data_IF_998238731889
#
_entry.id   IF_998238731889
#
_cell.length_a   1.000
_cell.length_b   1.000
_cell.length_c   1.000
_cell.angle_alpha   90.00
_cell.angle_beta   90.00
_cell.angle_gamma   90.00
#
_symmetry.space_group_name_H-M   'P 1'
#
loop_
_entity.id
_entity.type
_entity.pdbx_description
1 polymer ?
#
# COMPACT_ATOMS: atom_id res chain seq x y z
N UNK A 1 -3.35 21.47 -11.54
CA UNK A 1 -4.23 20.42 -10.57
C UNK A 1 -5.72 20.24 -10.94
N UNK A 2 -6.16 20.80 -12.48
CA UNK A 2 -7.18 20.18 -13.14
C UNK A 2 -7.69 19.42 -13.61
N UNK A 3 -6.58 18.69 -14.12
CA UNK A 3 -5.87 17.32 -14.58
C UNK A 3 -6.17 15.98 -13.63
N UNK A 4 -5.33 16.14 -12.77
CA UNK A 4 -5.21 15.18 -11.23
C UNK A 4 -7.10 14.99 -10.73
N UNK A 5 -7.61 15.88 -10.84
CA UNK A 5 -9.23 15.43 -10.08
C UNK A 5 -9.59 15.02 -11.38
N UNK A 6 -9.52 14.97 -12.43
CA UNK A 6 -10.46 14.26 -13.53
C UNK A 6 -10.31 13.06 -13.15
N UNK A 7 -9.48 12.51 -12.16
CA UNK A 7 -9.22 10.60 -12.21
C UNK A 7 -10.13 10.87 -10.46
N UNK A 8 -10.40 11.61 -10.00
CA UNK A 8 -11.52 11.47 -8.94
C UNK A 8 -12.88 10.66 -9.06
N UNK A 9 -13.52 10.92 -9.94
CA UNK A 9 -14.93 10.49 -10.28
C UNK A 9 -14.56 9.32 -10.91
N UNK A 10 -13.92 8.95 -11.68
CA UNK A 10 -13.52 7.72 -11.77
C UNK A 10 -12.89 6.86 -10.84
N UNK A 11 -12.21 7.16 -10.14
CA UNK A 11 -11.76 5.91 -8.81
C UNK A 11 -12.69 5.97 -7.95
N UNK A 12 -13.61 7.11 -7.92
CA UNK A 12 -15.07 7.05 -6.39
C UNK A 12 -15.55 5.59 -7.00
N UNK A 13 -16.24 5.57 -8.49
CA UNK A 13 -16.97 4.91 -9.17
C UNK A 13 -15.67 3.29 -9.64
N UNK A 14 -14.73 3.08 -9.23
CA UNK A 14 -13.86 2.02 -8.66
C UNK A 14 -13.99 1.55 -7.43
N UNK A 15 -14.10 2.56 -6.51
CA UNK A 15 -13.92 2.28 -4.95
C UNK A 15 -15.38 2.08 -4.94
N UNK A 16 -16.34 2.14 -5.37
CA UNK A 16 -17.57 1.70 -4.88
C UNK A 16 -17.96 0.29 -5.24
N UNK A 17 -17.82 -0.40 -6.61
CA UNK A 17 -17.79 -1.49 -7.38
C UNK A 17 -16.94 -2.43 -6.49
N UNK A 18 -15.34 -1.96 -5.94
CA UNK A 18 -15.10 -3.05 -4.90
C UNK A 18 -15.24 -2.82 -3.63
N UNK A 19 -16.03 -2.38 -2.92
CA UNK A 19 -16.94 -2.05 -1.54
C UNK A 19 -17.61 -2.99 -2.05
N UNK A 20 -18.56 -3.17 -2.89
CA UNK A 20 -19.48 -4.52 -3.16
C UNK A 20 -19.46 -5.97 -3.58
N UNK A 21 -18.00 -6.13 -3.59
CA UNK A 21 -17.15 -6.99 -4.06
C UNK A 21 -16.17 -7.93 -3.24
N UNK A 22 -16.03 -7.25 -1.70
CA UNK A 22 -15.92 -7.29 -0.71
C UNK A 22 -16.62 -7.39 0.56
N UNK A 23 -17.67 -7.20 0.68
CA UNK A 23 -18.75 -7.08 1.08
C UNK A 23 -19.00 -8.30 2.22
N UNK A 24 -18.96 -9.35 1.57
CA UNK A 24 -18.69 -10.78 2.19
C UNK A 24 -17.51 -11.25 2.16
N UNK A 25 -16.41 -10.66 2.31
CA UNK A 25 -15.04 -10.98 2.41
C UNK A 25 -15.00 -10.43 3.88
N UNK A 26 -14.61 -11.14 5.23
CA UNK A 26 -14.66 -10.81 6.18
C UNK A 26 -12.90 -10.66 6.51
N UNK A 27 -12.31 -9.83 7.48
CA UNK A 27 -11.16 -9.24 7.27
C UNK A 27 -10.95 -7.93 6.04
N UNK A 28 -11.38 -7.66 5.42
CA UNK A 28 -10.96 -7.16 4.12
C UNK A 28 -11.16 -5.71 4.51
N UNK A 29 -10.28 -5.11 3.87
CA UNK A 29 -9.73 -3.75 3.95
C UNK A 29 -9.31 -2.95 2.94
N UNK A 30 -10.32 -2.23 2.63
CA UNK A 30 -9.98 -0.80 1.24
C UNK A 30 -9.58 0.18 1.50
N UNK A 31 -8.71 0.57 0.87
CA UNK A 31 -8.24 2.10 0.38
C UNK A 31 -8.35 3.03 -0.75
N UNK A 32 -8.88 4.12 -0.08
CA UNK A 32 -8.63 5.20 -1.57
C UNK A 32 -7.89 6.18 -1.35
N UNK A 33 -7.12 6.07 -2.35
CA UNK A 33 -5.83 7.47 -2.74
C UNK A 33 -5.75 7.74 -4.09
N UNK A 34 -5.64 8.94 -4.25
CA UNK A 34 -4.96 9.46 -5.52
C UNK A 34 -3.70 10.26 -4.84
N UNK A 35 -3.14 9.69 -6.87
CA UNK A 35 -1.38 9.95 -6.36
C UNK A 35 -0.97 11.38 -5.93
N UNK A 36 0.09 11.48 -5.23
CA UNK A 36 -0.01 12.97 -4.93
C UNK A 36 1.26 13.40 -6.08
N UNK A 37 0.67 14.63 -6.05
CA UNK A 37 1.53 15.84 -7.10
C UNK A 37 2.76 15.35 -7.12
N UNK A 38 3.68 15.36 -6.18
CA UNK A 38 5.21 15.50 -5.98
C UNK A 38 5.59 14.00 -6.29
N UNK A 39 4.67 12.83 -6.23
CA UNK A 39 5.25 11.48 -6.89
C UNK A 39 4.80 11.34 -8.06
N UNK A 40 3.51 12.42 -8.47
CA UNK A 40 3.83 12.53 -10.23
C UNK A 40 4.54 13.03 -11.17
N UNK A 41 5.41 14.51 -10.48
CA UNK A 41 6.31 15.16 -10.83
C UNK A 41 7.61 14.70 -11.06
N UNK A 42 8.06 13.66 -9.70
CA UNK A 42 9.06 12.81 -9.32
C UNK A 42 9.21 11.72 -10.20
N UNK A 43 7.70 11.12 -10.81
CA UNK A 43 7.44 10.47 -11.88
C UNK A 43 8.02 10.57 -13.19
N UNK A 44 7.16 11.50 -14.04
CA UNK A 44 7.75 12.37 -14.81
C UNK A 44 8.91 13.13 -15.17
N UNK A 45 9.91 13.80 -13.81
CA UNK A 45 10.90 14.23 -14.24
C UNK A 45 12.57 13.32 -14.54
N UNK A 46 11.90 11.71 -14.12
CA UNK A 46 12.93 10.45 -14.40
C UNK A 46 13.44 10.47 -15.93
N UNK A 47 14.93 10.48 -15.93
CA UNK A 47 15.66 10.85 -17.31
C UNK A 47 15.19 9.07 -17.86
N UNK A 48 14.85 9.08 -19.32
CA UNK A 48 14.28 8.15 -20.41
C UNK A 48 12.75 7.66 -19.67
N UNK A 49 11.41 8.48 -19.46
CA UNK A 49 10.60 8.56 -19.36
C UNK A 49 9.92 8.95 -20.92
N UNK A 50 8.97 8.21 -21.55
CA UNK A 50 8.60 8.50 -22.55
C UNK A 50 6.96 8.51 -22.03
N UNK A 51 6.53 8.98 -21.00
CA UNK A 51 5.55 8.76 -20.36
C UNK A 51 5.15 10.34 -20.96
N UNK A 52 4.27 10.48 -21.61
CA UNK A 52 3.27 11.60 -21.74
C UNK A 52 2.31 11.89 -20.54
N UNK A 53 1.92 12.86 -20.24
CA UNK A 53 0.87 13.11 -18.99
C UNK A 53 -0.28 11.94 -19.18
N UNK A 54 -0.87 11.84 -20.17
CA UNK A 54 -1.54 10.60 -20.07
C UNK A 54 -1.66 9.32 -20.17
N UNK A 55 -0.42 9.00 -19.90
CA UNK A 55 0.31 7.59 -19.74
C UNK A 55 0.16 7.58 -18.33
N UNK A 56 0.14 8.03 -17.28
CA UNK A 56 0.00 7.73 -16.01
C UNK A 56 -1.39 6.77 -15.51
N UNK A 57 -1.00 5.52 -15.55
CA UNK A 57 -1.87 4.95 -15.72
C UNK A 57 -2.24 4.50 -13.66
N UNK A 58 -1.42 5.26 -13.26
CA UNK A 58 -1.92 5.32 -11.53
C UNK A 58 -2.08 6.30 -10.41
N UNK A 59 -3.27 7.20 -11.14
CA UNK A 59 -3.42 8.28 -10.42
C UNK A 59 -4.38 8.37 -9.37
N UNK A 60 -5.17 7.52 -10.00
CA UNK A 60 -6.58 6.83 -9.43
C UNK A 60 -5.87 5.19 -9.03
N UNK A 61 -5.91 5.43 -7.31
CA UNK A 61 -5.60 4.03 -7.04
C UNK A 61 -6.69 3.76 -5.45
N UNK A 62 -7.28 2.66 -5.40
CA UNK A 62 -7.61 1.49 -4.84
C UNK A 62 -6.51 0.01 -4.25
N UNK A 63 -6.52 0.09 -2.76
CA UNK A 63 -6.20 -1.01 -2.31
C UNK A 63 -6.94 -2.11 -1.83
N UNK A 64 -6.81 -3.42 -1.91
CA UNK A 64 -7.56 -4.31 -0.89
C UNK A 64 -6.62 -4.96 -0.21
N UNK A 65 -6.93 -5.45 1.07
CA UNK A 65 -6.13 -6.07 2.20
C UNK A 65 -6.11 -6.79 2.82
N UNK A 66 -5.97 -8.28 2.54
CA UNK A 66 -6.71 -9.47 2.66
C UNK A 66 -6.05 -10.46 3.63
N UNK A 67 -6.54 -11.27 4.37
CA UNK A 67 -5.87 -12.15 5.36
C UNK A 67 -5.22 -13.16 4.61
N UNK A 68 -5.90 -13.80 3.63
CA UNK A 68 -5.29 -14.93 2.80
C UNK A 68 -5.00 -14.56 0.81
N UNK A 69 -4.26 -15.60 0.55
CA UNK A 69 -4.11 -15.38 -0.63
C UNK A 69 -5.45 -16.33 -1.43
N UNK A 70 -6.36 -17.31 -0.82
CA UNK A 70 -7.53 -17.31 -1.22
C UNK A 70 -8.52 -16.44 -1.33
N UNK A 71 -8.39 -15.23 -0.23
CA UNK A 71 -9.34 -14.44 -0.59
C UNK A 71 -8.58 -13.38 -1.68
N UNK A 72 -7.57 -13.03 -1.75
CA UNK A 72 -6.34 -12.42 -3.17
C UNK A 72 -7.02 -13.31 -4.25
N UNK A 73 -7.34 -14.26 -4.25
CA UNK A 73 -7.70 -15.23 -5.54
C UNK A 73 -9.64 -14.82 -5.96
N UNK A 74 -10.12 -14.85 -4.89
CA UNK A 74 -11.52 -14.28 -4.93
C UNK A 74 -12.10 -13.31 -5.02
N UNK A 75 -11.35 -12.31 -4.55
CA UNK A 75 -11.75 -10.88 -5.15
C UNK A 75 -11.04 -10.19 -6.08
N UNK A 76 -9.41 -10.80 -6.51
CA UNK A 76 -9.04 -10.91 -8.45
C UNK A 76 -9.95 -11.33 -9.30
N UNK A 77 -10.93 -12.87 -8.51
CA UNK A 77 -11.51 -13.30 -9.90
C UNK A 77 -12.90 -12.30 -10.10
N UNK A 78 -13.77 -11.97 -8.41
CA UNK A 78 -14.85 -11.05 -8.40
C UNK A 78 -14.79 -9.55 -9.10
N UNK A 79 -13.73 -9.46 -9.03
CA UNK A 79 -13.28 -7.89 -10.20
C UNK A 79 -13.20 -7.63 -11.22
N UNK A 80 -12.14 -8.77 -11.55
CA UNK A 80 -11.84 -9.19 -13.31
C UNK A 80 -13.16 -9.06 -14.09
N UNK A 81 -13.94 -10.57 -13.38
CA UNK A 81 -15.81 -10.47 -14.33
C UNK A 81 -16.05 -8.55 -13.95
N UNK A 82 -15.95 -8.20 -12.55
CA UNK A 82 -16.95 -6.78 -13.03
C UNK A 82 -16.49 -5.96 -13.59
N UNK A 83 -15.25 -5.51 -14.08
CA UNK A 83 -14.45 -4.55 -14.70
C UNK A 83 -14.25 -5.32 -16.31
N UNK A 84 -15.16 -6.54 -16.65
CA UNK A 84 -14.67 -6.77 -18.09
C UNK A 84 -13.28 -6.59 -18.60
N UNK A 85 -12.31 -6.99 -17.87
CA UNK A 85 -10.76 -6.92 -18.29
C UNK A 85 -10.79 -8.28 -18.59
N UNK A 86 -10.98 -8.42 -19.94
CA UNK A 86 -11.10 -9.42 -21.35
C UNK A 86 -9.90 -9.78 -21.81
N UNK A 87 -9.06 -8.99 -21.96
CA UNK A 87 -7.42 -8.85 -22.51
C UNK A 87 -6.45 -9.19 -21.15
N UNK A 88 -5.28 -9.73 -20.53
CA UNK A 88 -4.70 -10.11 -19.99
C UNK A 88 -3.32 -8.81 -19.54
N UNK A 89 -3.69 -7.96 -20.47
CA UNK A 89 -2.77 -6.86 -20.53
C UNK A 89 -3.24 -5.73 -19.20
N UNK A 90 -4.16 -6.43 -18.41
CA UNK A 90 -4.74 -5.70 -17.35
C UNK A 90 -4.75 -5.79 -16.15
N UNK A 91 -3.72 -7.51 -15.71
CA UNK A 91 -3.87 -8.05 -14.85
C UNK A 91 -2.16 -8.29 -14.64
N UNK A 92 -1.24 -7.09 -13.89
CA UNK A 92 -0.12 -7.70 -13.36
C UNK A 92 0.06 -8.55 -11.90
N UNK A 93 -0.06 -10.09 -11.76
CA UNK A 93 0.15 -11.05 -10.68
C UNK A 93 1.94 -10.77 -10.07
N UNK A 94 2.21 -10.56 -9.26
CA UNK A 94 3.51 -10.21 -8.33
C UNK A 94 3.54 -10.82 -7.09
N UNK A 95 2.37 -11.96 -7.20
CA UNK A 95 2.04 -13.13 -6.19
C UNK A 95 3.05 -14.09 -7.10
N UNK A 96 1.61 -14.36 -8.10
CA UNK A 96 2.38 -15.71 -8.76
C UNK A 96 3.86 -15.48 -9.56
N UNK A 97 4.18 -14.40 -9.87
CA UNK A 97 5.54 -13.61 -10.97
C UNK A 97 6.27 -12.99 -10.17
N UNK A 98 6.54 -13.04 -8.74
CA UNK A 98 7.26 -12.02 -7.90
C UNK A 98 8.65 -11.11 -8.33
N UNK A 99 8.69 -9.72 -8.39
CA UNK A 99 9.40 -9.20 -8.96
C UNK A 99 11.33 -9.60 -7.94
N UNK A 100 12.20 -9.19 -8.35
CA UNK A 100 13.39 -9.56 -8.18
C UNK A 100 13.77 -8.58 -7.23
N UNK A 101 13.03 -7.88 -6.51
CA UNK A 101 12.86 -7.01 -5.41
C UNK A 101 12.37 -7.76 -4.29
N UNK A 102 11.87 -8.59 -4.50
CA UNK A 102 10.67 -9.07 -3.61
C UNK A 102 8.88 -8.67 -3.53
N UNK A 103 9.10 -7.79 -4.32
CA UNK A 103 7.92 -6.78 -4.57
C UNK A 103 6.22 -7.93 -4.46
N UNK A 104 5.44 -8.37 -3.97
CA UNK A 104 4.60 -9.28 -4.37
C UNK A 104 2.83 -8.46 -3.98
N UNK A 105 2.12 -8.19 -5.13
CA UNK A 105 0.62 -7.90 -5.04
C UNK A 105 0.24 -8.37 -5.98
N UNK A 106 -1.20 -8.29 -5.99
CA UNK A 106 -1.87 -8.59 -7.77
C UNK A 106 -2.33 -7.17 -8.02
N UNK A 107 -1.69 -6.72 -9.08
CA UNK A 107 -2.32 -5.31 -9.81
C UNK A 107 -3.69 -5.40 -10.93
N UNK A 108 -4.71 -4.87 -10.90
CA UNK A 108 -5.39 -4.30 -11.67
C UNK A 108 -5.77 -3.39 -12.26
N UNK A 109 -6.10 -3.33 -13.33
CA UNK A 109 -6.01 -2.12 -13.84
C UNK A 109 -7.70 -1.78 -14.89
N UNK A 110 -8.29 -1.17 -13.82
CA UNK A 110 -9.98 -0.72 -14.18
C UNK A 110 -10.01 0.29 -14.62
N UNK A 111 -10.71 0.09 -15.94
CA UNK A 111 -10.65 1.29 -17.29
C UNK A 111 -12.28 1.75 -16.76
N UNK A 112 -12.81 2.52 -16.73
CA UNK A 112 -13.23 3.64 -15.79
C UNK A 112 -13.62 4.72 -16.70
N UNK A 113 -15.12 4.81 -17.43
CA UNK A 113 -15.10 5.82 -18.38
C UNK A 113 -15.79 7.37 -17.04
N UNK A 114 -15.40 8.52 -17.97
CA UNK A 114 -15.71 9.53 -17.38
C UNK A 114 -17.26 9.88 -17.07
N UNK A 115 -17.26 10.86 -16.36
CA UNK A 115 -18.84 10.61 -15.65
C UNK A 115 -19.37 12.57 -16.31
N UNK A 116 -18.81 13.00 -16.36
CA UNK A 116 -18.64 14.41 -17.29
C UNK A 116 -19.63 14.57 -19.24
N UNK A 117 -19.76 12.91 -19.44
CA UNK A 117 -19.95 13.01 -20.44
C UNK A 117 -19.03 13.04 -21.88
N UNK A 118 -17.65 13.36 -21.13
CA UNK A 118 -16.88 13.39 -22.19
C UNK A 118 -16.49 11.82 -22.69
N UNK A 119 -16.05 11.58 -23.98
CA UNK A 119 -15.65 10.40 -24.57
C UNK A 119 -14.30 10.37 -24.65
N UNK A 120 -14.06 10.06 -23.11
CA UNK A 120 -13.14 9.76 -22.41
C UNK A 120 -12.56 8.90 -20.73
N UNK A 121 -11.68 8.13 -21.05
CA UNK A 121 -11.59 6.61 -20.12
C UNK A 121 -10.43 7.00 -19.17
N UNK A 122 -10.47 7.01 -18.09
CA UNK A 122 -9.29 6.67 -17.01
C UNK A 122 -8.92 5.62 -16.16
N UNK A 123 -7.98 5.12 -16.48
CA UNK A 123 -7.33 3.78 -15.43
C UNK A 123 -7.13 4.28 -14.33
N UNK A 124 -8.11 3.32 -13.20
CA UNK A 124 -7.46 3.12 -11.70
C UNK A 124 -7.29 1.81 -11.97
N UNK A 125 -5.92 2.20 -10.97
CA UNK A 125 -5.05 0.53 -10.44
C UNK A 125 -5.43 0.26 -8.89
N UNK A 126 -6.06 -1.05 -9.29
CA UNK A 126 -6.17 -1.66 -8.16
C UNK A 126 -5.29 -3.05 -7.49
N UNK A 127 -5.05 -2.60 -6.03
CA UNK A 127 -3.79 -3.57 -5.26
C UNK A 127 -4.52 -4.16 -4.80
N UNK A 128 -4.64 -5.63 -4.56
CA UNK A 128 -4.84 -6.74 -3.88
C UNK A 128 -3.67 -7.19 -3.59
N UNK A 129 -3.63 -7.45 -1.98
CA UNK A 129 -2.50 -8.10 -1.46
C UNK A 129 -3.11 -8.67 -0.12
N UNK A 130 -2.32 -9.79 0.04
CA UNK A 130 -2.80 -10.12 1.27
C UNK A 130 -2.34 -8.82 3.36
N UNK A 131 -2.33 -9.37 3.96
CA UNK A 131 -1.67 -8.50 5.14
C UNK A 131 0.03 -8.57 5.39
N UNK A 132 0.45 -9.77 5.42
CA UNK A 132 1.73 -10.09 5.23
C UNK A 132 2.26 -9.07 4.35
N UNK A 133 1.72 -9.52 3.11
CA UNK A 133 2.63 -8.57 1.46
C UNK A 133 1.95 -6.80 1.82
N UNK A 134 1.52 -6.68 2.38
CA UNK A 134 1.22 -5.16 3.06
C UNK A 134 2.26 -4.68 4.10
N UNK A 135 2.61 -5.51 5.20
CA UNK A 135 3.32 -5.22 5.77
C UNK A 135 4.43 -5.44 5.62
N UNK A 136 5.07 -6.49 4.96
CA UNK A 136 6.47 -6.36 3.56
C UNK A 136 6.58 -4.76 3.20
N UNK A 137 5.69 -4.60 2.13
CA UNK A 137 5.93 -3.14 1.61
C UNK A 137 5.95 -1.82 2.05
N UNK A 138 5.09 -1.93 3.24
CA UNK A 138 5.46 -1.17 4.47
C UNK A 138 7.04 -1.00 5.01
N UNK A 139 7.32 -1.93 5.24
CA UNK A 139 8.97 -2.43 6.29
C UNK A 139 9.93 -1.88 4.48
N UNK A 140 9.66 -1.66 3.42
CA UNK A 140 10.14 -1.12 2.77
C UNK A 140 10.52 -0.05 1.85
N UNK A 141 8.87 1.09 2.39
CA UNK A 141 8.94 2.24 2.34
C UNK A 141 9.75 2.47 4.28
N UNK A 142 9.96 2.17 5.25
CA UNK A 142 10.50 2.65 6.56
C UNK A 142 12.22 2.13 6.12
N UNK A 143 12.10 1.39 5.96
CA UNK A 143 13.85 1.38 4.97
C UNK A 143 14.84 2.30 4.09
N UNK A 144 13.28 2.24 3.29
CA UNK A 144 13.60 3.64 2.45
C UNK A 144 14.06 4.87 3.31
N UNK A 145 13.30 5.23 3.94
CA UNK A 145 12.95 6.51 4.50
C UNK A 145 14.22 6.41 5.67
N UNK A 146 14.74 5.59 6.24
CA UNK A 146 15.43 5.51 7.79
C UNK A 146 16.75 5.75 7.07
N UNK A 147 17.13 5.18 5.31
CA UNK A 147 18.45 5.40 4.38
C UNK A 147 18.73 6.12 3.29
N UNK A 148 17.51 6.75 3.02
CA UNK A 148 17.55 7.39 1.59
C UNK A 148 17.26 6.85 0.68
N UNK A 149 16.73 5.95 0.61
CA UNK A 149 16.86 5.20 -0.73
C UNK A 149 15.35 4.76 -1.26
N UNK A 150 14.95 3.91 -2.65
CA UNK A 150 14.05 3.70 -3.49
C UNK A 150 14.18 2.03 -3.80
N UNK A 151 14.29 1.53 -2.06
CA UNK A 151 13.67 -0.13 -2.60
C UNK A 151 12.61 -0.64 -2.79
N UNK A 152 11.91 0.37 -3.54
CA UNK A 152 10.31 -0.31 -4.17
C UNK A 152 10.17 -0.19 -5.49
N UNK A 153 11.82 0.27 -6.19
CA UNK A 153 11.63 -0.41 -7.91
C UNK A 153 13.26 -0.29 -8.23
N UNK A 154 13.49 -2.01 -7.98
CA UNK A 154 14.62 -2.62 -8.35
C UNK A 154 15.16 -2.48 -9.82
N UNK A 155 14.45 -2.56 -10.10
CA UNK A 155 15.28 -2.08 -12.04
C UNK A 155 15.77 -0.92 -12.52
N UNK A 156 15.88 0.11 -11.69
CA UNK A 156 16.03 1.61 -11.76
C UNK A 156 17.18 1.95 -10.67
N UNK A 157 17.72 1.40 -10.25
CA UNK A 157 18.74 1.47 -9.00
C UNK A 157 20.14 0.92 -9.40
N UNK A 158 21.42 1.90 -9.31
CA UNK A 158 22.53 1.63 -9.53
C UNK A 158 23.10 1.43 -7.57
N UNK A 159 23.42 -0.41 -7.20
CA UNK A 159 23.64 -0.54 -6.26
C UNK A 159 24.81 0.25 -5.53
N UNK A 160 24.78 0.93 -4.51
CA UNK A 160 25.41 2.66 -4.49
C UNK A 160 26.74 2.08 -3.42
N UNK A 161 26.52 0.63 -2.69
CA UNK A 161 27.80 0.18 -2.07
C UNK A 161 27.08 -0.96 -1.00
N UNK A 162 28.08 -2.33 -0.44
CA UNK A 162 27.82 -3.07 0.01
C UNK A 162 26.78 -2.76 1.64
N UNK A 163 26.57 -1.99 2.64
CA UNK A 163 25.25 -1.78 2.73
C UNK A 163 24.25 -2.02 2.34
N UNK A 164 23.57 -1.16 0.58
CA UNK A 164 22.62 -1.32 0.29
C UNK A 164 22.51 -2.86 -0.38
N UNK A 165 23.67 -3.59 -1.14
CA UNK A 165 23.26 -4.99 -1.42
C UNK A 165 22.50 -5.42 -0.04
N UNK A 166 23.19 -5.41 1.14
CA UNK A 166 22.88 -6.25 2.44
C UNK A 166 20.94 -5.93 2.51
N UNK A 167 20.86 -4.59 2.24
CA UNK A 167 19.73 -4.02 2.72
C UNK A 167 18.17 -4.62 1.51
N UNK A 168 18.70 -4.85 0.29
CA UNK A 168 18.37 -5.47 -0.70
C UNK A 168 18.12 -6.98 -0.13
N UNK A 169 19.39 -8.14 -0.20
CA UNK A 169 19.45 -8.76 0.55
C UNK A 169 18.23 -8.83 1.63
N UNK A 170 18.24 -8.52 2.65
CA UNK A 170 17.05 -8.66 4.00
C UNK A 170 16.01 -8.89 3.34
N UNK A 171 15.55 -7.52 2.43
CA UNK A 171 13.73 -7.46 1.34
C UNK A 171 14.10 -8.91 1.26
N UNK A 172 14.77 -9.46 -0.07
CA UNK A 172 14.59 -9.94 -0.67
C UNK A 172 14.02 -11.90 0.24
N UNK A 173 15.08 -11.97 1.29
CA UNK A 173 15.25 -12.96 2.44
C UNK A 173 13.81 -12.83 2.94
N UNK A 174 13.51 -12.10 3.55
CA UNK A 174 11.92 -11.78 4.20
C UNK A 174 11.01 -12.35 3.35
N UNK A 175 11.18 -11.68 2.01
CA UNK A 175 9.73 -11.50 0.66
C UNK A 175 9.71 -13.33 0.52
N UNK A 176 11.06 -13.92 0.78
CA UNK A 176 10.29 -15.31 0.43
C UNK A 176 10.30 -16.44 1.40
N UNK A 177 10.81 -15.72 2.39
CA UNK A 177 10.29 -16.21 4.08
C UNK A 177 8.41 -16.29 3.73
N UNK A 178 7.85 -14.86 3.63
CA UNK A 178 6.52 -14.56 3.50
C UNK A 178 5.78 -15.84 2.57
N UNK A 179 6.80 -15.70 1.28
CA UNK A 179 5.73 -16.53 0.00
C UNK A 179 6.32 -18.04 0.75
N UNK A 180 6.82 -18.55 1.65
CA UNK A 180 6.91 -19.93 1.63
C UNK A 180 5.66 -20.02 2.74
N UNK A 181 5.47 -18.85 3.52
CA UNK A 181 4.40 -19.18 4.82
C UNK A 181 2.83 -19.18 3.47
N UNK A 182 2.78 -18.01 2.65
CA UNK A 182 1.47 -18.16 1.88
C UNK A 182 1.59 -19.27 0.57
N UNK A 183 2.43 -20.08 0.77
CA UNK A 183 2.25 -21.21 -0.64
C UNK A 183 2.63 -20.50 -1.74
N UNK A 184 2.98 -19.46 -2.49
CA UNK A 184 3.33 -18.53 -3.29
C UNK A 184 4.97 -18.60 -3.88
N UNK A 185 4.62 -18.54 -4.99
CA UNK A 185 6.52 -18.30 -5.70
C UNK A 185 7.05 -17.39 -4.68
N UNK A 186 8.18 -17.91 -4.47
CA UNK A 186 9.45 -17.31 -4.02
C UNK A 186 10.05 -16.53 -4.93
N UNK A 187 11.00 -15.19 -4.71
CA UNK A 187 11.48 -14.47 -4.64
C UNK A 187 12.90 -15.16 -6.03
N UNK A 188 12.86 -14.24 -7.63
CA UNK A 188 13.06 -15.19 -8.13
C UNK A 188 15.07 -15.21 -7.75
N UNK A 189 15.50 -16.38 -8.38
CA UNK A 189 16.95 -17.01 -7.94
C UNK A 189 17.27 -16.64 -6.58
N UNK A 190 16.12 -16.82 -6.03
CA UNK A 190 16.15 -17.28 -3.90
C UNK A 190 15.53 -18.07 -3.68
N UNK A 191 15.16 -19.27 -4.70
CA UNK A 191 14.53 -20.35 -4.04
C UNK A 191 14.95 -21.28 -3.70
N UNK A 192 14.79 -21.36 -2.03
CA UNK A 192 15.74 -21.27 -0.79
C UNK A 192 14.67 -22.53 0.31
N UNK A 193 14.75 -23.43 0.74
CA UNK A 193 14.10 -23.73 1.76
C UNK A 193 14.44 -22.88 3.18
N UNK A 194 13.17 -23.22 3.90
CA UNK A 194 12.92 -22.51 5.26
C UNK A 194 13.93 -22.17 6.25
N UNK A 195 14.47 -23.23 6.17
CA UNK A 195 15.75 -23.14 7.27
C UNK A 195 16.91 -22.71 6.52
N UNK A 196 17.09 -22.47 5.24
CA UNK A 196 18.68 -21.95 4.63
C UNK A 196 17.82 -20.70 4.13
N UNK A 197 17.00 -19.91 4.29
CA UNK A 197 16.63 -18.74 3.81
C UNK A 197 16.54 -18.00 5.79
N UNK A 198 16.45 -18.67 6.88
CA UNK A 198 16.58 -18.51 7.93
C UNK A 198 18.11 -18.16 8.19
N UNK A 199 19.17 -19.58 8.34
CA UNK A 199 20.17 -19.19 8.28
C UNK A 199 21.09 -17.97 7.47
N UNK A 200 20.27 -17.72 6.32
CA UNK A 200 21.20 -16.65 5.92
C UNK A 200 20.57 -15.00 6.11
N UNK A 201 19.48 -15.25 6.57
CA UNK A 201 18.59 -13.85 7.27
C UNK A 201 19.70 -13.77 8.82
N UNK A 202 20.33 -15.13 9.15
CA UNK A 202 21.16 -14.69 10.55
C UNK A 202 22.10 -14.23 10.65
N UNK A 203 22.86 -14.69 9.16
CA UNK A 203 23.87 -14.48 9.42
C UNK A 203 24.05 -12.68 8.17
N UNK A 204 23.25 -12.59 8.59
CA UNK A 204 22.92 -10.87 7.38
C UNK A 204 23.68 -10.12 8.25
N UNK A 205 24.99 -9.26 8.01
CA UNK A 205 25.48 -8.65 9.02
C UNK A 205 24.54 -7.35 9.36
N UNK A 206 23.79 -6.27 8.62
CA UNK A 206 22.56 -5.41 8.73
C UNK A 206 21.71 -5.76 9.78
N UNK A 207 21.46 -7.39 9.65
CA UNK A 207 19.99 -7.65 10.37
C UNK A 207 19.78 -7.00 11.48
N UNK A 208 20.61 -7.28 12.35
CA UNK A 208 19.92 -6.30 13.89
C UNK A 208 19.87 -5.30 13.74
N UNK A 209 20.40 -4.39 13.24
CA UNK A 209 21.10 -2.79 12.99
C UNK A 209 19.36 -2.07 12.31
N UNK A 210 18.67 -3.18 10.81
CA UNK A 210 17.36 -2.85 10.07
C UNK A 210 16.25 -3.20 11.20
N UNK A 211 16.29 -4.04 11.93
CA UNK A 211 15.20 -4.36 13.13
C UNK A 211 15.58 -3.37 13.82
N UNK A 212 16.28 -3.06 14.51
CA UNK A 212 16.38 -1.73 15.42
C UNK A 212 15.77 -0.56 14.66
N UNK A 213 16.18 0.09 13.52
CA UNK A 213 15.64 1.34 12.78
C UNK A 213 14.64 1.30 13.06
N UNK A 214 13.88 0.00 12.10
CA UNK A 214 12.17 -0.24 12.19
C UNK A 214 11.38 -0.40 13.31
N UNK A 215 11.78 -0.97 14.00
CA UNK A 215 11.49 -1.07 15.83
C UNK A 215 11.01 0.82 16.29
N UNK A 216 12.52 1.22 16.08
CA UNK A 216 12.82 2.80 16.65
C UNK A 216 11.61 3.45 15.41
N UNK A 217 11.23 3.66 14.36
CA UNK A 217 9.87 3.74 13.48
C UNK A 217 8.94 3.68 13.86
N UNK A 218 8.63 2.16 14.40
CA UNK A 218 7.43 1.70 14.70
C UNK A 218 7.47 2.91 15.90
N UNK A 219 7.82 2.52 16.90
CA UNK A 219 7.22 3.25 18.43
C UNK A 219 6.88 4.77 17.96
N UNK A 220 7.68 5.46 17.57
CA UNK A 220 7.60 6.75 17.09
C UNK A 220 6.18 7.44 16.97
N UNK A 221 5.36 6.83 17.11
CA UNK A 221 3.89 7.54 16.05
C UNK A 221 2.89 7.80 17.57
N UNK A 222 2.46 8.57 17.53
CA UNK A 222 1.35 9.23 18.17
C UNK A 222 -0.09 9.14 17.56
N UNK A 223 -0.78 8.19 18.03
CA UNK A 223 -1.94 8.37 17.38
C UNK A 223 -2.46 9.16 18.40
N UNK A 224 -3.36 10.32 18.00
CA UNK A 224 -4.58 10.63 18.74
C UNK A 224 -5.57 10.36 18.62
N UNK A 225 -6.30 9.88 19.53
CA UNK A 225 -7.43 8.94 19.49
C UNK A 225 -8.74 9.78 18.52
N UNK A 226 -9.62 8.30 18.17
CA UNK A 226 -10.45 9.51 17.35
C UNK A 226 -11.44 10.63 18.05
N UNK A 227 -11.69 11.38 17.08
CA UNK A 227 -12.26 12.56 17.68
C UNK A 227 -13.76 12.65 17.88
N UNK A 228 -14.03 11.84 17.05
CA UNK A 228 -15.48 10.83 17.53
C UNK A 228 -15.89 9.71 17.82
N UNK A 229 -16.33 10.29 19.45
CA UNK A 229 -17.03 8.83 20.10
C UNK A 229 -18.45 8.12 19.48
N UNK A 230 -18.16 8.63 18.20
CA UNK A 230 -19.82 8.10 17.42
C UNK A 230 -19.11 7.91 16.35
N UNK A 231 -19.23 6.46 16.02
CA UNK A 231 -19.38 5.35 14.72
C UNK A 231 -18.47 4.04 15.07
N UNK A 232 -19.13 2.69 15.66
CA UNK A 232 -18.33 1.59 15.47
C UNK A 232 -20.27 0.46 14.73
N UNK A 233 -20.66 0.88 13.77
CA UNK A 233 -21.91 -0.17 13.29
C UNK A 233 -21.57 -1.27 12.96
N UNK A 234 -19.79 -1.45 12.48
CA UNK A 234 -18.91 -2.57 11.77
C UNK A 234 -18.83 -2.83 10.43
N UNK A 235 -18.73 -1.24 9.82
CA UNK A 235 -18.73 -1.19 8.56
C UNK A 235 -18.39 0.15 8.10
N UNK A 236 -17.77 0.68 9.02
CA UNK A 236 -17.99 2.49 8.19
C UNK A 236 -16.63 2.72 7.32
N UNK A 237 -16.70 3.92 6.89
CA UNK A 237 -15.30 4.28 5.98
C UNK A 237 -14.79 5.49 7.17
N UNK A 238 -13.34 5.60 6.79
CA UNK A 238 -13.07 6.62 7.79
C UNK A 238 -11.70 7.30 7.14
N UNK A 239 -12.07 8.49 7.16
CA UNK A 239 -11.40 9.62 6.47
C UNK A 239 -9.86 9.53 7.29
N UNK A 240 -8.95 9.30 7.23
CA UNK A 240 -7.09 9.55 7.89
C UNK A 240 -6.62 10.46 7.56
N UNK A 241 -6.34 11.36 8.29
CA UNK A 241 -5.55 12.55 8.18
C UNK A 241 -3.93 12.77 9.30
N UNK A 242 -3.45 12.95 8.17
CA UNK A 242 -1.96 13.00 8.54
C UNK A 242 -1.05 14.33 8.78
N UNK A 243 -0.35 14.64 9.54
CA UNK A 243 0.93 15.26 10.04
C UNK A 243 1.86 14.09 10.11
N UNK A 244 2.65 13.66 8.53
CA UNK A 244 3.75 13.64 9.06
C UNK A 244 5.06 14.08 9.65
N UNK A 245 5.28 15.21 9.72
CA UNK A 245 6.24 16.09 10.80
C UNK A 245 6.22 15.91 11.92
N UNK A 246 4.75 15.69 12.79
CA UNK A 246 4.17 15.98 14.12
C UNK A 246 3.88 14.89 14.31
N UNK A 247 4.10 13.99 13.37
CA UNK A 247 3.61 12.31 13.37
C UNK A 247 1.77 12.18 14.29
N UNK A 248 1.23 13.55 13.75
CA UNK A 248 -0.15 13.82 14.19
C UNK A 248 -1.56 13.37 13.28
N UNK A 249 -2.04 12.17 13.88
CA UNK A 249 -2.96 11.17 13.29
C UNK A 249 -4.63 11.77 13.47
N UNK A 250 -5.31 12.21 12.33
CA UNK A 250 -7.09 12.65 12.94
C UNK A 250 -7.91 11.88 12.04
N UNK A 251 -8.79 11.35 12.34
CA UNK A 251 -10.00 9.98 12.06
C UNK A 251 -11.18 10.65 12.13
N UNK A 252 -11.77 10.95 11.15
CA UNK A 252 -13.44 11.09 10.85
C UNK A 252 -14.26 9.98 10.47
N UNK A 253 -15.05 9.44 10.78
CA UNK A 253 -15.85 8.08 10.59
C UNK A 253 -17.13 8.90 9.69
N UNK A 254 -17.30 7.98 9.00
CA UNK A 254 -18.81 8.06 7.88
C UNK A 254 -19.35 6.83 8.10
N UNK A 255 -21.03 6.47 8.26
CA UNK A 255 -20.97 5.54 7.89
C UNK A 255 -21.07 4.99 5.91
N UNK A 256 -21.10 3.51 5.98
CA UNK A 256 -21.15 3.14 4.64
C UNK A 256 -22.24 3.58 3.63
N UNK A 257 -23.85 4.10 4.14
CA UNK A 257 -24.42 4.98 3.59
C UNK A 257 -24.45 6.71 3.21
N UNK A 258 -23.53 6.63 3.85
CA UNK A 258 -23.01 8.36 3.71
C UNK A 258 -21.47 8.01 2.84
N UNK A 259 -21.20 7.41 1.59
CA UNK A 259 -20.03 7.07 0.97
C UNK A 259 -19.68 8.85 0.18
N UNK A 260 -20.90 9.56 0.16
CA UNK A 260 -20.32 10.25 -0.85
C UNK A 260 -20.30 11.54 -0.22
N UNK A 261 -20.49 11.67 1.39
CA UNK A 261 -19.75 12.62 2.25
C UNK A 261 -18.65 12.50 2.28
N UNK A 262 -18.10 11.06 2.70
CA UNK A 262 -17.02 11.17 2.80
C UNK A 262 -15.96 11.21 1.55
N UNK A 263 -16.21 10.91 0.88
CA UNK A 263 -15.60 10.79 -0.57
C UNK A 263 -15.46 12.51 -0.77
N UNK A 264 -16.47 13.63 -0.90
CA UNK A 264 -16.22 14.53 -0.62
C UNK A 264 -15.72 15.40 -0.08
N UNK A 265 -15.11 14.94 1.63
CA UNK A 265 -14.52 15.56 2.79
C UNK A 265 -13.02 14.91 1.78
N UNK A 266 -13.00 13.57 1.89
CA UNK A 266 -11.32 13.42 1.37
C UNK A 266 -10.96 14.30 -0.10
N UNK A 267 -11.73 14.73 -0.90
CA UNK A 267 -11.64 15.60 -2.00
C UNK A 267 -11.48 16.95 -1.44
N UNK A 268 -11.59 17.37 -0.22
CA UNK A 268 -11.69 18.96 0.06
C UNK A 268 -10.60 18.49 0.85
N UNK A 269 -9.68 17.79 1.69
CA UNK A 269 -8.78 17.98 2.63
C UNK A 269 -7.60 17.64 0.85
N UNK A 270 -7.90 16.68 0.14
CA UNK A 270 -6.38 16.70 -1.20
C UNK A 270 -6.39 18.12 -1.60
N UNK A 271 -7.91 19.26 -2.17
CA UNK A 271 -7.26 20.10 -2.47
C UNK A 271 -6.39 21.18 -1.43
N UNK A 272 -7.36 20.81 -0.11
CA UNK A 272 -6.41 21.53 0.92
C UNK A 272 -4.60 21.41 0.57
N UNK A 273 -4.28 20.29 0.85
CA UNK A 273 -2.83 19.58 0.77
C UNK A 273 -2.51 19.98 -0.39
N UNK A 274 -2.56 20.17 -1.50
CA UNK A 274 -2.39 20.55 -2.76
C UNK A 274 -1.92 21.88 -3.05
N UNK A 275 -2.95 22.77 -2.46
CA UNK A 275 -2.75 24.21 -2.16
C UNK A 275 -2.08 24.91 -0.77
N UNK A 276 -1.45 24.00 0.11
CA UNK A 276 -1.00 24.52 1.09
C UNK A 276 0.34 24.88 0.84
N UNK A 277 1.02 25.10 -0.44
CA UNK A 277 2.18 25.72 -0.72
C UNK A 277 2.08 27.17 -0.42
N UNK A 278 1.25 28.07 -0.57
CA UNK A 278 0.80 29.24 -0.96
C UNK A 278 0.28 30.42 0.08
N UNK A 279 -0.27 29.79 1.56
CA UNK A 279 -0.88 30.62 2.38
C UNK A 279 -1.31 30.04 3.67
N UNK A 280 -1.53 31.33 4.34
CA UNK A 280 -1.44 31.52 6.25
C UNK A 280 -2.81 31.13 6.61
N UNK A 281 -3.61 29.73 5.87
CA UNK A 281 -5.02 29.15 6.37
C UNK A 281 -5.18 27.94 5.91
N UNK A 282 -3.65 27.10 5.81
CA UNK A 282 -4.05 25.83 5.57
C UNK A 282 -4.03 24.93 6.44
N UNK A 283 -4.11 23.66 5.97
CA UNK A 283 -4.58 22.37 7.02
C UNK A 283 -3.29 22.01 7.38
N UNK A 284 -2.86 21.81 8.63
CA UNK A 284 -1.80 20.90 9.43
C UNK A 284 -1.71 20.04 8.62
N UNK A 285 -2.24 18.97 8.01
CA UNK A 285 -2.29 17.21 6.98
C UNK A 285 -1.96 17.99 6.32
N UNK A 286 -0.15 16.85 6.05
CA UNK A 286 0.10 16.88 4.32
C UNK A 286 -0.31 15.61 3.56
N UNK A 287 -1.53 14.99 4.30
CA UNK A 287 -1.20 13.36 3.80
C UNK A 287 -2.94 13.10 4.10
N UNK A 288 -3.68 12.52 3.43
CA UNK A 288 -5.09 12.27 3.67
C UNK A 288 -5.33 10.58 3.17
N UNK A 289 -6.10 9.89 3.49
CA UNK A 289 -6.78 8.34 2.64
C UNK A 289 -7.71 8.55 3.04
N UNK A 290 -8.72 7.48 2.54
CA UNK A 290 -10.02 7.30 3.00
C UNK A 290 -10.12 5.80 2.73
N UNK A 291 -10.58 5.23 3.80
CA UNK A 291 -10.48 3.38 4.08
C UNK A 291 -11.90 3.13 4.53
N UNK A 292 -11.74 2.09 3.56
CA UNK A 292 -13.36 1.43 4.71
C UNK A 292 -12.64 -0.06 5.11
N UNK A 293 -13.27 0.14 6.40
CA UNK A 293 -12.63 -0.95 7.43
C UNK A 293 -14.13 -1.23 8.28
N UNK A 294 -14.27 -2.51 8.35
CA UNK A 294 -15.16 -3.42 9.30
C UNK A 294 -15.55 -2.74 10.69
N UNK A 295 -13.65 -2.87 11.38
CA UNK A 295 -13.64 -2.10 12.55
C UNK A 295 -12.79 -1.31 12.88
N UNK A 296 -12.13 -0.51 14.01
CA UNK A 296 -11.31 0.19 14.23
C UNK A 296 -9.75 -0.22 14.02
N UNK A 297 -9.69 -1.69 15.14
CA UNK A 297 -8.91 -1.84 14.44
C UNK A 297 -8.03 -2.47 13.54
N UNK A 298 -8.98 -2.78 12.12
CA UNK A 298 -8.61 -2.75 10.73
C UNK A 298 -8.09 -1.18 10.81
N UNK A 299 -8.35 0.20 10.95
CA UNK A 299 -7.89 1.08 10.34
C UNK A 299 -6.08 0.86 10.50
N UNK A 300 -5.36 0.34 11.68
CA UNK A 300 -3.87 -0.07 11.62
C UNK A 300 -3.85 -0.71 10.45
N UNK A 301 -3.91 -1.42 9.42
CA UNK A 301 -3.87 -1.49 8.09
C UNK A 301 -3.35 -0.51 7.33
N UNK A 302 -4.59 0.44 7.60
CA UNK A 302 -4.58 1.56 6.77
C UNK A 302 -3.36 2.42 6.66
N UNK A 303 -3.08 2.94 8.07
CA UNK A 303 -1.94 3.83 8.37
C UNK A 303 -0.63 4.26 7.50
N UNK A 304 -1.07 5.03 6.90
CA UNK A 304 0.08 5.09 6.56
C UNK A 304 1.75 5.75 7.08
N UNK A 305 1.53 6.07 8.06
CA UNK A 305 2.02 6.21 9.43
C UNK A 305 3.42 5.16 10.16
N UNK A 306 3.53 3.63 9.11
CA UNK A 306 4.15 2.60 9.56
C UNK A 306 4.09 1.61 10.60
N UNK A 307 3.47 2.46 11.84
CA UNK A 307 3.89 1.55 13.30
C UNK A 307 3.23 0.15 13.34
N UNK A 308 1.82 0.62 12.81
CA UNK A 308 1.16 -1.00 12.93
C UNK A 308 1.54 -2.35 12.07
N UNK A 309 1.77 -1.85 10.91
CA UNK A 309 2.10 -2.80 9.80
C UNK A 309 3.16 -3.13 10.41
N UNK A 310 4.53 -2.08 10.82
CA UNK A 310 5.86 -2.51 11.17
C UNK A 310 5.58 -3.59 12.41
N UNK A 311 5.09 -3.14 12.96
CA UNK A 311 4.83 -4.38 14.08
C UNK A 311 4.95 -5.86 13.66
N UNK A 312 3.64 -6.03 12.61
CA UNK A 312 3.22 -7.06 12.00
C UNK A 312 4.92 -7.50 11.24
N UNK A 313 5.41 -6.56 10.81
CA UNK A 313 6.59 -7.26 10.14
C UNK A 313 7.39 -7.75 11.18
N UNK A 314 7.55 -6.93 11.77
CA UNK A 314 8.94 -7.20 13.05
C UNK A 314 8.65 -8.33 13.89
N UNK A 315 7.48 -8.69 14.35
CA UNK A 315 7.00 -9.53 15.04
C UNK A 315 7.07 -10.93 14.07
N UNK A 316 6.53 -11.30 12.61
CA UNK A 316 6.91 -12.25 11.93
C UNK A 316 8.12 -12.38 11.53
N UNK A 317 9.25 -11.31 11.35
CA UNK A 317 10.66 -11.34 11.45
C UNK A 317 11.78 -11.89 12.47
N UNK A 318 10.94 -11.38 14.21
CA UNK A 318 11.87 -12.15 15.24
C UNK A 318 10.85 -13.44 15.28
N UNK A 319 10.17 -13.91 14.92
CA UNK A 319 9.80 -15.18 15.20
C UNK A 319 10.59 -16.12 14.42
N UNK A 320 11.08 -16.04 13.08
CA UNK A 320 12.02 -16.96 12.48
C UNK A 320 13.45 -17.12 13.04
N UNK A 321 13.60 -15.86 14.36
CA UNK A 321 15.15 -16.12 14.66
C UNK A 321 14.69 -16.91 15.69
N UNK A 322 13.37 -17.23 16.48
CA UNK A 322 13.45 -18.15 17.79
C UNK A 322 13.38 -19.61 16.91
N UNK A 323 13.09 -20.07 15.68
CA UNK A 323 12.92 -21.21 15.66
C UNK A 323 14.18 -22.31 15.20
N UNK A 324 13.84 -23.33 15.62
CA UNK A 324 14.55 -24.33 15.51
C UNK A 324 15.11 -25.41 14.24
N UNK A 325 16.60 -24.50 13.50
CA UNK A 325 16.68 -24.67 11.84
C UNK A 325 17.72 -25.88 12.44
N UNK A 326 18.02 -26.95 13.68
CA UNK A 326 19.28 -27.53 13.66
C UNK A 326 18.53 -29.18 13.61
N UNK A 327 17.31 -29.09 13.41
CA UNK A 327 16.39 -30.47 12.95
C UNK A 327 15.48 -30.73 11.62
N UNK A 328 15.88 -29.49 10.79
CA UNK A 328 15.39 -29.68 9.17
C UNK A 328 16.72 -29.78 8.81
#
# INVERSE_FOLDING_TARGET
MQWRNQHFAPTQQCFRQILDAIDDIDGAVATFRLKRLISIENKLRRANSDFKLGALDDIGGCRVILDSIDQVEQVKNALTKRFSLKNGNKIKDYIQQPQTSGYRSCHLFAKMDATDGLDCSYRVEIQIRTCIEHAWATAVEGIGELYNGDYKSPEKETITGEADLERRQFLKIISSLFALEEGTPQVPGLELSRPELIRKLRYLPAVNSLLYGLEQSANDVKISEPLSDTLATGNDLFLLKFNTSEQLTDIEAFSLGHIDDALDRYNYYEKLIDNTQQTLGGTPFDNVVLTYARNPDQLKLAYPNYSANLSMFLEKVTNYFDEDISIL
#
